data_IF_625349371241
#
_entry.id   IF_625349371241
#
_cell.length_a   1.000
_cell.length_b   1.000
_cell.length_c   1.000
_cell.angle_alpha   90.00
_cell.angle_beta   90.00
_cell.angle_gamma   90.00
#
_symmetry.space_group_name_H-M   'P 1'
#
loop_
_entity.id
_entity.type
_entity.pdbx_description
1 polymer ?
#
# COMPACT_ATOMS: atom_id res chain seq x y z
N UNK A 1 -12.49 15.42 6.85
CA UNK A 1 -10.88 16.30 6.68
C UNK A 1 -9.61 16.25 7.47
N UNK A 2 -10.04 15.95 8.57
CA UNK A 2 -8.50 16.12 9.51
C UNK A 2 -7.85 14.69 9.50
N UNK A 3 -8.89 13.70 9.56
CA UNK A 3 -9.25 12.13 9.97
C UNK A 3 -8.73 11.58 8.72
N UNK A 4 -8.96 12.24 7.58
CA UNK A 4 -8.96 11.44 6.11
C UNK A 4 -7.35 11.98 6.03
N UNK A 5 -6.98 13.35 6.05
CA UNK A 5 -5.78 13.53 6.18
C UNK A 5 -4.17 12.87 6.64
N UNK A 6 -4.54 12.39 8.12
CA UNK A 6 -4.18 11.76 8.76
C UNK A 6 -3.98 10.15 8.36
N UNK A 7 -5.02 9.96 8.01
CA UNK A 7 -5.41 8.19 7.35
C UNK A 7 -4.63 8.12 5.95
N UNK A 8 -4.54 9.02 5.24
CA UNK A 8 -3.46 8.99 3.92
C UNK A 8 -2.29 9.11 4.74
N UNK A 9 -1.74 10.22 5.23
CA UNK A 9 0.04 10.59 6.33
C UNK A 9 0.08 8.70 6.36
N UNK A 10 -0.93 8.32 7.47
CA UNK A 10 -0.33 7.10 8.13
C UNK A 10 0.01 5.79 6.89
N UNK A 11 -1.43 6.18 5.96
CA UNK A 11 -1.09 4.88 4.34
C UNK A 11 0.24 5.49 3.90
N UNK A 12 0.29 6.67 3.63
CA UNK A 12 2.10 7.04 2.79
C UNK A 12 3.14 6.49 3.53
N UNK A 13 3.07 6.89 4.72
CA UNK A 13 4.30 6.07 5.85
C UNK A 13 4.49 4.61 5.35
N UNK A 14 3.25 3.61 5.65
CA UNK A 14 2.89 2.21 5.63
C UNK A 14 3.51 1.84 4.09
N UNK A 15 3.06 2.87 3.55
CA UNK A 15 3.67 2.18 1.99
C UNK A 15 5.41 2.42 1.56
N UNK A 16 5.60 3.10 1.94
CA UNK A 16 6.71 4.30 2.05
C UNK A 16 7.99 2.75 2.79
N UNK A 17 7.40 2.24 4.13
CA UNK A 17 8.27 1.59 5.03
C UNK A 17 7.73 0.28 4.45
N UNK A 18 7.11 -0.70 3.55
CA UNK A 18 7.26 -1.72 2.70
C UNK A 18 8.05 -1.78 1.51
N UNK A 19 8.17 -0.65 0.72
CA UNK A 19 9.34 -0.54 -0.15
C UNK A 19 10.79 0.38 0.09
N UNK A 20 10.97 0.56 1.21
CA UNK A 20 12.16 0.96 1.59
C UNK A 20 13.22 0.09 1.43
N UNK A 21 13.10 -1.11 1.33
CA UNK A 21 13.97 -2.10 1.47
C UNK A 21 14.44 -2.26 -0.05
N UNK A 22 13.85 -1.83 -0.93
CA UNK A 22 14.08 -1.78 -2.10
C UNK A 22 14.90 -0.38 -2.45
N UNK A 23 15.96 -0.22 -2.74
CA UNK A 23 16.62 1.14 -2.79
C UNK A 23 16.30 1.60 -4.50
N UNK A 24 15.36 1.20 -5.33
CA UNK A 24 15.06 1.37 -6.58
C UNK A 24 13.75 2.46 -5.87
N UNK A 25 13.58 2.52 -4.95
CA UNK A 25 11.98 3.01 -3.99
C UNK A 25 12.27 3.96 -3.33
N UNK A 26 13.22 4.52 -2.94
CA UNK A 26 13.32 4.60 -1.23
C UNK A 26 13.01 6.14 -1.32
N UNK A 27 12.53 6.63 -2.62
CA UNK A 27 11.81 7.90 -2.80
C UNK A 27 10.26 7.67 -3.04
N UNK A 28 9.20 7.34 -1.88
CA UNK A 28 8.01 8.26 -2.50
C UNK A 28 8.15 9.73 -2.53
N UNK A 29 7.91 10.63 -3.60
CA UNK A 29 8.52 12.22 -3.41
C UNK A 29 7.77 12.34 -2.35
N UNK A 30 8.32 13.20 -1.26
CA UNK A 30 7.41 14.49 -1.32
C UNK A 30 6.39 15.54 -2.05
N UNK A 31 6.13 14.82 -2.69
CA UNK A 31 5.22 15.45 -3.49
C UNK A 31 4.08 15.64 -2.67
N UNK A 32 3.74 16.82 -2.84
CA UNK A 32 2.02 16.90 -2.04
C UNK A 32 0.71 16.28 -2.46
N UNK A 33 1.12 15.13 -2.29
CA UNK A 33 -0.26 14.16 -2.64
C UNK A 33 -1.16 14.15 -1.69
N UNK A 34 -1.73 15.53 -1.98
CA UNK A 34 -3.40 15.65 -0.37
C UNK A 34 -4.22 14.61 -0.91
N UNK A 35 -4.49 13.93 -1.65
CA UNK A 35 -5.77 12.80 -1.99
C UNK A 35 -5.05 11.37 -2.25
N UNK A 36 -6.07 11.01 -1.77
CA UNK A 36 -5.99 8.99 -1.75
C UNK A 36 -5.87 9.15 -3.51
N UNK A 37 -6.84 9.58 -4.42
CA UNK A 37 -6.77 9.37 -6.01
C UNK A 37 -5.38 10.19 -6.09
N UNK A 38 -4.83 10.65 -5.68
CA UNK A 38 -3.14 11.41 -6.29
C UNK A 38 -2.45 10.21 -5.52
N UNK A 39 -2.62 9.95 -4.23
CA UNK A 39 -1.41 9.28 -4.07
C UNK A 39 -1.77 7.41 -4.92
N UNK A 40 -2.60 6.80 -5.34
CA UNK A 40 -3.11 6.06 -6.31
C UNK A 40 -2.62 6.30 -7.48
N UNK A 41 -2.51 6.96 -8.25
CA UNK A 41 -2.09 7.23 -9.65
C UNK A 41 -0.80 7.34 -9.24
N UNK A 42 0.24 7.95 -8.37
CA UNK A 42 1.58 7.99 -8.53
C UNK A 42 2.07 6.21 -8.15
N UNK A 43 1.03 5.53 -7.68
CA UNK A 43 1.48 4.06 -6.69
C UNK A 43 1.43 3.40 -8.20
N UNK A 44 0.38 3.44 -8.69
CA UNK A 44 0.23 2.96 -10.57
C UNK A 44 1.23 3.09 -11.26
N UNK A 45 1.83 4.26 -11.42
CA UNK A 45 2.50 4.70 -11.93
C UNK A 45 4.29 4.19 -11.47
N UNK A 46 4.82 3.67 -10.12
CA UNK A 46 5.72 3.26 -9.88
C UNK A 46 5.58 1.52 -10.01
N UNK A 47 4.42 0.69 -9.91
CA UNK A 47 4.13 -0.24 -10.12
C UNK A 47 4.05 -0.90 -11.40
N UNK A 48 3.89 0.04 -12.32
CA UNK A 48 3.74 0.18 -13.83
C UNK A 48 5.95 -0.42 -14.36
N UNK A 49 6.13 0.83 -13.38
CA UNK A 49 7.59 0.95 -14.04
C UNK A 49 8.37 -0.26 -12.82
N UNK A 50 7.67 -0.75 -11.88
CA UNK A 50 8.43 -2.32 -11.16
C UNK A 50 8.41 -3.51 -12.40
N UNK A 51 6.58 -3.46 -12.89
CA UNK A 51 6.68 -4.50 -13.60
C UNK A 51 7.40 -4.77 -14.99
N UNK A 52 7.67 -3.82 -14.99
CA UNK A 52 9.08 -3.90 -16.71
C UNK A 52 10.11 -4.06 -16.01
N UNK A 53 10.52 -3.36 -14.85
CA UNK A 53 12.15 -3.40 -14.56
C UNK A 53 12.63 -3.84 -13.49
N UNK A 54 11.66 -4.58 -12.72
CA UNK A 54 12.26 -6.12 -11.63
C UNK A 54 10.85 -6.48 -11.21
N UNK A 55 10.42 -7.09 -11.47
CA UNK A 55 8.63 -8.03 -11.60
C UNK A 55 9.37 -8.71 -10.55
N UNK A 56 10.18 -9.49 -10.38
CA UNK A 56 10.52 -10.05 -9.03
C UNK A 56 10.29 -9.73 -7.89
N UNK A 57 10.81 -8.23 -7.91
CA UNK A 57 11.05 -7.29 -6.84
C UNK A 57 9.61 -6.70 -6.48
N UNK A 58 8.59 -6.79 -7.11
CA UNK A 58 7.13 -6.69 -7.40
C UNK A 58 6.66 -7.49 -6.32
N UNK A 59 7.16 -8.59 -7.13
CA UNK A 59 6.63 -10.26 -6.25
C UNK A 59 6.77 -9.85 -4.59
N UNK A 60 8.37 -10.18 -4.80
CA UNK A 60 8.39 -10.25 -3.01
C UNK A 60 8.06 -9.05 -2.32
N UNK A 61 7.72 -7.71 -2.52
CA UNK A 61 6.84 -6.28 -1.90
C UNK A 61 5.41 -7.27 -1.61
N UNK A 62 4.17 -7.89 -3.02
CA UNK A 62 3.24 -8.12 -2.32
C UNK A 62 2.95 -9.49 -1.47
N UNK A 63 3.98 -10.32 -1.87
CA UNK A 63 3.96 -11.33 -0.58
C UNK A 63 4.31 -10.97 1.08
N UNK A 64 5.95 -9.86 1.13
CA UNK A 64 5.91 -9.20 2.78
C UNK A 64 4.99 -8.72 2.96
N UNK A 65 4.01 -7.76 2.59
CA UNK A 65 2.97 -7.10 3.08
C UNK A 65 1.31 -7.83 3.21
N UNK A 66 1.55 -9.38 2.95
CA UNK A 66 0.61 -10.31 2.96
C UNK A 66 -0.73 -10.17 2.38
N UNK A 67 -0.37 -9.48 0.93
CA UNK A 67 -1.25 -9.68 -0.07
C UNK A 67 -1.66 -11.06 -0.36
N UNK A 68 -3.00 -11.90 -0.43
CA UNK A 68 -3.01 -12.77 -1.03
C UNK A 68 -2.68 -13.61 -2.10
N UNK A 69 -1.77 -14.31 -2.09
CA UNK A 69 -1.15 -14.94 -3.31
C UNK A 69 -2.17 -15.26 -4.64
N UNK A 70 -3.22 -15.80 -4.14
CA UNK A 70 -4.51 -16.43 -5.53
C UNK A 70 -4.63 -14.64 -5.78
N UNK A 71 -5.20 -14.19 -5.34
CA UNK A 71 -5.55 -12.00 -5.55
C UNK A 71 -3.83 -11.82 -6.28
N UNK A 72 -3.08 -11.88 -6.33
CA UNK A 72 -1.56 -11.55 -6.68
C UNK A 72 -1.77 -12.12 -8.62
N UNK A 73 -1.86 -13.47 -8.29
CA UNK A 73 -1.96 -14.53 -9.61
C UNK A 73 -3.06 -13.70 -10.42
N UNK A 74 -4.09 -13.84 -9.84
CA UNK A 74 -5.38 -13.52 -10.77
C UNK A 74 -4.87 -12.38 -11.53
N UNK A 75 -4.48 -11.21 -10.86
CA UNK A 75 -4.42 -9.85 -11.04
C UNK A 75 -3.00 -9.75 -12.15
N UNK A 76 -2.02 -10.43 -12.22
CA UNK A 76 -1.22 -10.96 -13.25
C UNK A 76 -1.05 -11.97 -14.29
N UNK A 77 -2.13 -12.65 -13.89
CA UNK A 77 -2.41 -13.66 -15.05
C UNK A 77 -3.86 -13.25 -16.47
N UNK A 78 -4.38 -12.48 -15.48
CA UNK A 78 -5.33 -11.68 -16.20
C UNK A 78 -5.01 -11.36 -17.74
N UNK A 79 -5.66 -11.22 -18.54
CA UNK A 79 -5.40 -10.35 -19.88
C UNK A 79 -5.60 -8.86 -19.94
N UNK A 80 -5.79 -8.18 -18.66
CA UNK A 80 -6.48 -7.37 -18.47
C UNK A 80 -4.77 -6.28 -18.44
N UNK A 81 -5.03 -5.16 -19.19
CA UNK A 81 -4.27 -3.81 -19.67
C UNK A 81 -4.23 -2.83 -18.05
N UNK A 82 -5.04 -3.02 -17.65
CA UNK A 82 -4.90 -2.58 -15.72
C UNK A 82 -4.09 -3.29 -14.98
N UNK A 83 -3.22 -4.13 -15.04
CA UNK A 83 -2.66 -4.74 -13.83
C UNK A 83 -2.04 -3.65 -13.28
N UNK A 84 -1.52 -2.84 -12.67
CA UNK A 84 -0.47 -1.69 -12.15
C UNK A 84 -1.86 -1.07 -10.97
N UNK A 85 -2.87 -0.30 -11.54
CA UNK A 85 -3.35 -0.25 -10.61
C UNK A 85 -4.36 -0.60 -9.95
N UNK A 86 -4.71 -2.07 -10.15
CA UNK A 86 -5.09 -3.25 -9.53
C UNK A 86 -4.51 -3.13 -8.69
N UNK A 87 -2.51 -3.71 -8.64
CA UNK A 87 -2.03 -4.07 -7.77
C UNK A 87 -1.93 -2.45 -6.69
N UNK A 88 -2.11 -1.43 -7.25
CA UNK A 88 -2.35 -0.52 -6.33
C UNK A 88 -3.25 -0.43 -5.23
N UNK A 89 -4.70 -0.72 -5.49
CA UNK A 89 -6.04 -1.03 -5.33
C UNK A 89 -5.34 -2.08 -4.02
N UNK A 90 -5.27 -2.97 -4.43
CA UNK A 90 -4.50 -4.61 -3.45
C UNK A 90 -3.34 -3.81 -2.08
N UNK A 91 -2.48 -3.06 -2.70
CA UNK A 91 -1.61 -2.56 -1.85
C UNK A 91 -2.34 -1.62 -0.59
N UNK A 92 -3.41 -0.63 -1.33
CA UNK A 92 -3.52 0.48 -0.48
C UNK A 92 -4.87 0.16 0.20
N UNK A 93 -5.64 -1.17 -0.28
CA UNK A 93 -6.49 -1.46 0.36
C UNK A 93 -5.92 -2.42 2.27
N UNK A 94 -4.86 -3.11 2.01
CA UNK A 94 -4.32 -4.31 2.53
C UNK A 94 -3.77 -3.19 3.73
N UNK A 95 -3.08 -2.16 3.45
CA UNK A 95 -2.60 -1.16 4.24
C UNK A 95 -3.37 -0.43 5.15
N UNK A 96 -4.49 -0.06 4.42
CA UNK A 96 -5.57 0.79 5.53
C UNK A 96 -6.08 -0.43 6.09
N UNK A 97 -6.16 -1.83 5.81
CA UNK A 97 -6.58 -2.85 6.88
C UNK A 97 -5.82 -3.17 7.87
N UNK A 98 -4.64 -2.62 7.86
CA UNK A 98 -3.35 -2.93 9.01
C UNK A 98 -3.69 -1.83 10.47
N UNK A 99 -3.94 -0.26 9.18
CA UNK A 99 -4.25 1.14 9.99
C UNK A 99 -5.22 0.50 10.85
N UNK A 100 -6.42 0.34 10.19
CA UNK A 100 -7.61 -0.13 11.03
C UNK A 100 -7.38 -0.96 12.49
N UNK A 101 -6.76 -2.00 12.07
CA UNK A 101 -6.83 -3.22 12.88
C UNK A 101 -6.15 -3.00 14.15
N UNK A 102 -5.00 -1.91 13.77
CA UNK A 102 -3.77 -1.80 14.91
C UNK A 102 -4.49 -0.35 15.41
N UNK A 103 -5.51 0.37 15.15
CA UNK A 103 -6.26 1.35 16.05
C UNK A 103 -7.29 0.54 16.76
N UNK A 104 -8.30 -0.47 16.38
CA UNK A 104 -8.84 -0.83 17.01
C UNK A 104 -8.47 -1.65 18.22
N UNK A 105 -7.43 -2.36 18.22
CA UNK A 105 -6.25 -2.96 19.50
C UNK A 105 -5.79 -1.97 20.09
N UNK A 106 -5.55 -0.78 19.93
CA UNK A 106 -4.96 0.26 21.04
C UNK A 106 -6.10 1.18 21.27
N UNK A 107 -7.50 0.74 21.18
CA UNK A 107 -8.66 1.35 21.57
C UNK A 107 -9.19 0.37 22.39
N UNK A 108 -8.87 -1.21 22.23
CA UNK A 108 -9.43 -2.21 23.54
C UNK A 108 -8.69 -2.20 24.28
N UNK A 109 -7.05 -2.32 24.13
CA UNK A 109 -6.38 -1.77 25.34
C UNK A 109 -6.35 -0.98 26.11
N UNK A 110 -6.90 0.42 25.47
CA UNK A 110 -6.83 1.19 26.39
C UNK A 110 -8.74 1.34 27.30
N UNK A 111 -9.46 0.15 26.91
CA UNK A 111 -10.68 0.23 27.24
C UNK A 111 -10.27 -0.64 28.44
N UNK A 112 -9.52 -1.80 28.41
CA UNK A 112 -8.97 -2.70 29.06
C UNK A 112 -8.43 -2.36 30.78
N UNK A 113 -7.59 -1.22 30.58
CA UNK A 113 -6.93 -0.28 31.17
C UNK A 113 -7.45 0.41 31.87
N UNK A 114 -8.75 1.02 31.84
CA UNK A 114 -9.89 1.64 32.39
C UNK A 114 -11.17 1.42 33.11
N UNK A 115 -11.46 -0.44 33.35
CA UNK A 115 -12.12 -1.10 33.85
C UNK A 115 -11.34 -1.85 34.64
#
# INVERSE_FOLDING_TARGET
>A
MKEDKENLSQLKKAVSSDFYNYKEFSLLPEADLNTLEEFKIYLTEKISELMVINFDGLLKILYQIDINEIKIKNVIHSTNDYKAPLIADLIIKRQLQKIETRKKYKENKNRNILS
#
